data_IF_093630091133
#
_entry.id   IF_093630091133
#
_cell.length_a   1.000
_cell.length_b   1.000
_cell.length_c   1.000
_cell.angle_alpha   90.00
_cell.angle_beta   90.00
_cell.angle_gamma   90.00
#
_symmetry.space_group_name_H-M   'P 1'
#
loop_
_entity.id
_entity.type
_entity.pdbx_description
1 polymer ?
#
# COMPACT_ATOMS: atom_id res chain seq x y z
N UNK A 1 -18.71 -43.57 -36.48
CA UNK A 1 -19.69 -43.08 -35.30
C UNK A 1 -18.80 -43.04 -33.93
N UNK A 2 -17.99 -43.96 -33.26
CA UNK A 2 -17.11 -43.60 -31.80
C UNK A 2 -16.19 -42.34 -31.84
N UNK A 3 -15.87 -42.24 -32.95
CA UNK A 3 -14.44 -41.63 -32.95
C UNK A 3 -15.07 -39.77 -33.28
N UNK A 4 -16.19 -40.33 -33.70
CA UNK A 4 -16.75 -38.41 -33.99
C UNK A 4 -17.18 -37.94 -32.43
N UNK A 5 -17.99 -38.83 -32.01
CA UNK A 5 -18.51 -38.21 -30.78
C UNK A 5 -17.22 -37.93 -29.86
N UNK A 6 -15.81 -38.54 -29.76
CA UNK A 6 -15.33 -37.97 -28.66
C UNK A 6 -14.16 -36.77 -29.15
N UNK A 7 -13.98 -37.17 -30.38
CA UNK A 7 -13.88 -35.88 -30.86
C UNK A 7 -14.60 -34.11 -30.64
N UNK A 8 -16.16 -34.55 -30.38
CA UNK A 8 -16.98 -33.38 -30.59
C UNK A 8 -16.84 -33.36 -28.66
N UNK A 9 -16.43 -34.11 -28.11
CA UNK A 9 -16.98 -34.01 -26.71
C UNK A 9 -15.04 -33.21 -26.57
N UNK A 10 -14.38 -34.01 -26.90
CA UNK A 10 -13.07 -32.72 -26.96
C UNK A 10 -13.20 -31.24 -27.15
N UNK A 11 -13.78 -31.24 -28.33
CA UNK A 11 -13.80 -29.73 -28.71
C UNK A 11 -14.47 -29.33 -27.68
N UNK A 12 -15.89 -29.34 -27.37
CA UNK A 12 -16.62 -28.91 -26.19
C UNK A 12 -16.07 -28.49 -25.47
N UNK A 13 -15.33 -29.28 -24.67
CA UNK A 13 -14.11 -29.15 -23.41
C UNK A 13 -13.23 -28.56 -23.46
N UNK A 14 -12.13 -28.02 -24.47
CA UNK A 14 -11.69 -27.02 -25.04
C UNK A 14 -12.26 -26.09 -25.44
N UNK A 15 -13.45 -25.84 -25.76
CA UNK A 15 -13.94 -24.66 -26.01
C UNK A 15 -14.70 -23.97 -24.48
N UNK A 16 -15.27 -24.75 -23.47
CA UNK A 16 -14.86 -24.52 -22.17
C UNK A 16 -13.76 -24.18 -21.56
N UNK A 17 -12.76 -24.74 -21.86
CA UNK A 17 -11.51 -24.09 -21.40
C UNK A 17 -11.26 -23.13 -21.83
N UNK A 18 -11.13 -22.41 -22.90
CA UNK A 18 -11.14 -21.74 -23.46
C UNK A 18 -11.63 -20.57 -23.47
N UNK A 19 -12.92 -20.52 -23.06
CA UNK A 19 -14.52 -19.27 -22.85
C UNK A 19 -13.65 -19.40 -20.92
N UNK A 20 -13.43 -20.38 -20.74
CA UNK A 20 -12.98 -19.96 -18.99
C UNK A 20 -11.48 -19.27 -18.80
N UNK A 21 -10.67 -19.39 -19.69
CA UNK A 21 -9.45 -19.15 -19.51
C UNK A 21 -9.96 -17.30 -20.24
N UNK A 22 -10.69 -16.92 -21.41
CA UNK A 22 -10.93 -15.91 -21.72
C UNK A 22 -11.48 -15.04 -20.31
N UNK A 23 -12.25 -15.26 -19.60
CA UNK A 23 -13.23 -14.78 -18.35
C UNK A 23 -12.05 -14.34 -17.29
N UNK A 24 -10.93 -15.21 -17.22
CA UNK A 24 -10.09 -15.01 -16.10
C UNK A 24 -9.17 -13.87 -16.69
N UNK A 25 -9.26 -13.97 -18.20
CA UNK A 25 -8.03 -12.58 -18.86
C UNK A 25 -8.63 -11.42 -18.43
N UNK A 26 -9.99 -11.52 -19.13
CA UNK A 26 -11.01 -10.36 -19.06
C UNK A 26 -10.90 -9.65 -17.18
N UNK A 27 -11.41 -10.52 -16.19
CA UNK A 27 -11.06 -10.36 -14.79
C UNK A 27 -9.50 -9.62 -14.37
N UNK A 28 -8.77 -10.46 -15.10
CA UNK A 28 -7.15 -9.81 -14.79
C UNK A 28 -7.29 -8.45 -15.16
N UNK A 29 -7.53 -7.82 -16.54
CA UNK A 29 -7.07 -6.86 -16.91
C UNK A 29 -8.79 -5.92 -16.23
N UNK A 30 -9.84 -6.22 -16.02
CA UNK A 30 -10.59 -5.40 -14.77
C UNK A 30 -9.71 -5.33 -13.56
N UNK A 31 -8.96 -6.35 -13.30
CA UNK A 31 -8.58 -6.05 -11.76
C UNK A 31 -7.36 -4.99 -12.14
N UNK A 32 -6.62 -4.81 -13.45
CA UNK A 32 -5.27 -4.28 -13.22
C UNK A 32 -6.11 -2.59 -13.62
N UNK A 33 -7.26 -2.63 -14.33
CA UNK A 33 -7.92 -1.18 -14.40
C UNK A 33 -8.31 -1.27 -12.95
N UNK A 34 -9.08 -1.34 -12.27
CA UNK A 34 -9.25 -0.93 -11.09
C UNK A 34 -8.48 -0.51 -9.84
N UNK A 35 -7.26 -1.39 -9.83
CA UNK A 35 -5.98 -0.68 -9.20
C UNK A 35 -5.15 0.42 -9.77
N UNK A 36 -5.79 0.65 -10.94
CA UNK A 36 -4.60 2.16 -11.40
C UNK A 36 -5.60 3.02 -11.26
N UNK A 37 -7.13 2.61 -11.17
CA UNK A 37 -8.18 4.12 -10.91
C UNK A 37 -7.99 4.28 -9.51
N UNK A 38 -7.69 2.91 -8.18
CA UNK A 38 -7.34 3.72 -6.97
C UNK A 38 -6.19 4.22 -6.63
N UNK A 39 -4.85 4.16 -7.46
CA UNK A 39 -3.78 5.04 -7.35
C UNK A 39 -4.24 6.28 -7.56
N UNK A 40 -5.27 7.13 -8.77
CA UNK A 40 -5.56 8.00 -8.64
C UNK A 40 -6.70 9.03 -7.91
N UNK A 41 -7.84 8.12 -7.37
CA UNK A 41 -8.39 8.22 -6.06
C UNK A 41 -7.81 8.37 -4.47
N UNK A 42 -6.94 7.56 -4.27
CA UNK A 42 -5.69 7.75 -2.91
C UNK A 42 -4.95 8.84 -3.60
N UNK A 43 -4.39 9.26 -4.47
CA UNK A 43 -3.27 10.40 -4.72
C UNK A 43 -4.81 11.30 -4.63
N UNK A 44 -5.71 11.62 -5.16
CA UNK A 44 -6.77 12.55 -5.09
C UNK A 44 -6.95 13.30 -3.48
N UNK A 45 -7.44 12.15 -2.70
CA UNK A 45 -8.08 12.13 -1.66
C UNK A 45 -6.79 12.98 -0.29
N UNK A 46 -5.77 12.07 -0.52
CA UNK A 46 -4.68 12.27 0.48
C UNK A 46 -3.89 14.25 0.35
N UNK A 47 -4.38 14.18 -1.15
CA UNK A 47 -3.84 15.77 -1.91
C UNK A 47 -5.05 17.39 -1.97
N UNK A 48 -6.35 16.61 -1.51
CA UNK A 48 -7.84 17.42 -2.28
C UNK A 48 -7.93 18.58 -0.65
N UNK A 49 -7.03 18.07 0.73
CA UNK A 49 -7.12 18.95 1.72
C UNK A 49 -5.87 19.56 1.27
N UNK A 50 -5.34 20.10 0.59
CA UNK A 50 -4.15 21.54 0.62
C UNK A 50 -4.67 22.71 0.71
N UNK A 51 -4.94 23.45 1.53
CA UNK A 51 -5.70 24.79 1.47
C UNK A 51 -5.19 25.65 0.32
N UNK A 52 -6.58 25.62 -0.79
CA UNK A 52 -6.63 26.30 -1.68
C UNK A 52 -6.00 28.42 -0.98
N UNK A 53 -4.74 28.82 -1.49
CA UNK A 53 -4.25 29.97 -1.07
C UNK A 53 -5.12 30.80 -1.90
N UNK A 54 -5.58 31.65 -0.25
CA UNK A 54 -6.83 32.31 -0.81
C UNK A 54 -6.18 33.40 -1.76
N UNK A 55 -6.13 33.16 -2.80
CA UNK A 55 -5.92 34.80 -3.52
C UNK A 55 -7.45 35.94 -2.85
N UNK A 56 -6.12 36.52 -2.73
CA UNK A 56 -6.76 38.14 -2.56
C UNK A 56 -7.35 38.70 -3.19
N UNK A 57 -8.29 39.45 -3.35
CA UNK A 57 -9.24 39.60 -4.74
C UNK A 57 -8.45 40.97 -4.46
N UNK A 58 -7.44 41.53 -5.33
CA UNK A 58 -7.36 42.95 -5.23
C UNK A 58 -8.17 43.76 -6.51
N UNK A 59 -8.87 43.99 -5.39
CA UNK A 59 -9.80 45.38 -5.64
C UNK A 59 -9.11 46.77 -5.54
N UNK A 60 -9.12 47.31 -6.42
CA UNK A 60 -8.84 48.44 -7.06
C UNK A 60 -8.48 49.68 -5.97
N UNK A 61 -8.11 50.71 -5.44
CA UNK A 61 -8.53 51.71 -4.21
C UNK A 61 -7.52 52.53 -3.59
N UNK A 62 -7.02 53.46 -3.89
CA UNK A 62 -6.19 54.42 -3.28
C UNK A 62 -6.61 54.52 -1.47
N UNK A 63 -5.79 54.90 -0.92
CA UNK A 63 -5.03 55.13 0.41
C UNK A 63 -5.78 54.52 1.81
N UNK A 64 -4.33 55.30 2.67
CA UNK A 64 -4.70 55.26 3.92
C UNK A 64 -4.02 54.26 4.92
N UNK A 65 -2.84 54.35 5.95
CA UNK A 65 -2.93 53.75 6.91
C UNK A 65 -3.54 53.63 8.25
N UNK A 66 -3.53 52.93 8.69
CA UNK A 66 -4.19 52.30 10.07
C UNK A 66 -3.59 51.59 10.61
N UNK A 67 -2.85 51.53 12.06
CA UNK A 67 -2.31 50.43 12.14
C UNK A 67 -3.14 50.09 13.26
N UNK A 68 -3.68 48.57 12.96
CA UNK A 68 -4.73 47.63 13.95
C UNK A 68 -3.57 46.30 14.18
N UNK A 69 -3.65 46.19 15.66
CA UNK A 69 -2.65 45.20 16.01
C UNK A 69 -3.53 44.00 15.68
N UNK A 70 -2.85 42.68 15.36
CA UNK A 70 -3.92 41.64 15.26
C UNK A 70 -3.78 41.07 16.19
N UNK A 71 -4.45 40.75 17.21
CA UNK A 71 -5.06 40.32 18.60
C UNK A 71 -5.96 39.25 18.59
N UNK A 72 -5.78 37.90 18.11
CA UNK A 72 -6.32 36.81 17.78
C UNK A 72 -6.58 36.26 16.88
N UNK A 73 -5.37 34.95 17.00
CA UNK A 73 -4.86 34.17 16.34
C UNK A 73 -5.05 32.95 16.66
N UNK A 74 -6.69 32.88 16.39
CA UNK A 74 -6.93 31.38 16.59
C UNK A 74 -6.56 30.75 15.36
N UNK A 75 -5.85 29.49 15.89
CA UNK A 75 -4.86 28.65 14.60
C UNK A 75 -5.87 28.78 13.44
N UNK A 76 -5.96 28.46 12.26
CA UNK A 76 -6.91 27.87 11.06
C UNK A 76 -6.93 26.94 11.44
N UNK A 77 -8.00 26.00 11.22
CA UNK A 77 -8.34 24.82 11.55
C UNK A 77 -6.62 24.11 10.17
N UNK A 78 -5.80 23.81 11.14
CA UNK A 78 -4.48 23.08 10.04
C UNK A 78 -5.42 21.82 9.27
N UNK A 79 -5.08 22.25 8.16
CA UNK A 79 -5.90 21.37 7.16
C UNK A 79 -5.34 20.01 7.12
N UNK A 80 -5.77 19.14 7.47
CA UNK A 80 -5.29 17.72 8.00
C UNK A 80 -4.98 17.16 6.50
N UNK A 81 -3.51 16.93 6.29
CA UNK A 81 -3.42 15.89 5.21
C UNK A 81 -2.80 14.83 5.01
N UNK A 82 -4.20 14.15 4.30
CA UNK A 82 -4.14 12.63 4.54
C UNK A 82 -5.65 12.07 4.66
N UNK A 83 -5.90 11.17 4.54
CA UNK A 83 -7.65 10.44 4.68
C UNK A 83 -8.35 10.06 6.06
N UNK A 84 -9.44 10.36 6.18
CA UNK A 84 -10.22 10.27 7.44
C UNK A 84 -10.29 8.66 8.23
N UNK A 85 -10.70 8.54 9.42
CA UNK A 85 -10.28 7.14 10.07
C UNK A 85 -11.35 5.70 8.93
N UNK A 86 -12.30 6.32 8.51
CA UNK A 86 -13.10 5.45 7.65
C UNK A 86 -12.86 5.25 6.42
N UNK A 87 -12.36 6.29 5.91
CA UNK A 87 -11.05 6.48 4.52
C UNK A 87 -10.51 5.01 4.21
N UNK A 88 -9.68 5.28 5.55
CA UNK A 88 -8.26 4.42 5.64
C UNK A 88 -8.53 2.85 5.92
N UNK A 89 -10.22 2.83 6.22
CA UNK A 89 -10.70 1.47 7.04
C UNK A 89 -10.69 0.78 5.57
N UNK A 90 -11.82 1.78 4.32
CA UNK A 90 -11.91 1.60 3.04
C UNK A 90 -11.45 1.09 2.73
N UNK A 91 -10.16 1.73 2.21
CA UNK A 91 -8.53 1.75 1.69
C UNK A 91 -8.14 0.40 2.36
N UNK A 92 -7.67 -0.15 3.43
CA UNK A 92 -7.28 -1.35 4.26
C UNK A 92 -8.55 -2.89 3.30
N UNK A 93 -9.67 -2.35 3.47
CA UNK A 93 -10.72 -3.07 2.49
C UNK A 93 -10.17 -3.78 1.25
N UNK A 94 -10.18 -2.40 0.54
CA UNK A 94 -9.19 -2.60 -1.13
C UNK A 94 -7.94 -3.17 -1.10
N UNK A 95 -6.72 -3.34 -0.01
CA UNK A 95 -5.92 -3.38 -0.26
C UNK A 95 -5.93 -5.29 0.30
N UNK A 96 -7.31 -5.42 1.20
CA UNK A 96 -6.93 -6.90 1.64
C UNK A 96 -7.84 -7.98 0.43
N UNK A 97 -8.57 -7.13 -0.25
CA UNK A 97 -9.02 -7.95 -1.36
C UNK A 97 -8.26 -7.93 -2.49
N UNK A 98 -7.43 -6.73 -3.28
CA UNK A 98 -6.78 -6.89 -3.76
C UNK A 98 -5.84 -7.67 -3.69
N UNK A 99 -4.55 -7.82 -2.87
CA UNK A 99 -3.75 -8.97 -2.54
C UNK A 99 -4.21 -10.22 -2.64
N UNK A 100 -5.89 -10.82 -2.44
CA UNK A 100 -6.31 -11.82 -2.67
C UNK A 100 -6.30 -12.02 -3.86
N UNK A 101 -6.98 -10.97 -4.40
CA UNK A 101 -6.95 -10.83 -6.16
C UNK A 101 -5.68 -11.48 -6.98
N UNK A 102 -4.36 -11.54 -6.28
CA UNK A 102 -3.28 -11.50 -6.90
C UNK A 102 -3.03 -12.97 -7.30
N UNK A 103 -3.95 -13.66 -6.66
CA UNK A 103 -3.79 -15.77 -7.03
C UNK A 103 -4.33 -15.92 -8.36
N UNK A 104 -5.18 -14.66 -8.71
CA UNK A 104 -4.99 -15.13 -10.35
C UNK A 104 -3.59 -14.53 -10.93
N UNK A 105 -3.05 -14.17 -11.01
CA UNK A 105 -1.78 -13.60 -11.89
C UNK A 105 -0.94 -14.95 -11.03
N UNK A 106 -0.69 -15.85 -12.33
CA UNK A 106 0.29 -16.79 -12.19
C UNK A 106 1.66 -16.62 -13.37
N UNK A 107 0.86 -15.56 -13.96
CA UNK A 107 2.60 -15.47 -14.88
C UNK A 107 3.50 -14.45 -14.35
N UNK A 108 5.00 -15.01 -14.12
CA UNK A 108 5.96 -14.30 -13.09
C UNK A 108 6.22 -12.60 -13.59
N UNK A 109 5.67 -12.12 -14.78
CA UNK A 109 5.78 -10.30 -14.91
C UNK A 109 4.30 -9.82 -14.80
N UNK A 110 3.09 -10.36 -15.51
CA UNK A 110 1.84 -9.85 -14.48
C UNK A 110 2.00 -9.84 -13.45
N UNK A 111 2.29 -10.70 -12.31
CA UNK A 111 2.51 -10.81 -10.66
C UNK A 111 3.31 -9.95 -10.92
N UNK A 112 4.66 -9.72 -11.15
CA UNK A 112 5.48 -8.84 -10.74
C UNK A 112 4.83 -7.27 -10.72
N UNK A 113 4.33 -6.89 -11.84
CA UNK A 113 3.75 -5.47 -12.60
C UNK A 113 2.45 -5.26 -11.56
N UNK A 114 1.32 -6.12 -10.97
CA UNK A 114 0.64 -6.10 -10.13
C UNK A 114 1.12 -5.60 -8.58
N UNK A 115 2.10 -6.63 -8.59
CA UNK A 115 3.04 -5.83 -6.76
C UNK A 115 3.42 -4.38 -6.95
N UNK A 116 4.17 -4.41 -8.20
CA UNK A 116 4.95 -2.72 -8.02
C UNK A 116 3.35 -1.83 -7.90
N UNK A 117 2.29 -1.82 -8.43
CA UNK A 117 0.93 -1.09 -9.01
C UNK A 117 0.71 -0.94 -7.04
N UNK A 118 0.48 -1.68 -6.31
CA UNK A 118 0.23 -1.86 -5.23
C UNK A 118 1.04 -1.29 -4.27
N UNK A 119 2.43 -1.38 -4.78
CA UNK A 119 3.68 -0.74 -3.99
C UNK A 119 3.76 0.72 -4.27
N UNK A 120 3.36 1.11 -5.37
CA UNK A 120 3.17 2.60 -5.74
C UNK A 120 2.29 3.25 -5.01
N UNK A 121 0.86 2.79 -4.92
CA UNK A 121 -0.45 3.29 -4.12
C UNK A 121 -0.07 3.24 -2.95
N UNK A 122 0.77 1.98 -2.08
CA UNK A 122 1.06 2.51 -1.15
C UNK A 122 1.81 3.61 -0.57
N UNK A 123 2.41 3.85 -1.20
CA UNK A 123 3.92 4.81 -1.60
C UNK A 123 3.37 6.15 -1.09
N UNK A 124 2.07 6.36 -2.38
CA UNK A 124 1.90 7.53 -2.40
C UNK A 124 0.79 8.11 -0.92
N UNK A 125 0.40 7.64 -0.08
CA UNK A 125 -0.57 7.37 0.73
C UNK A 125 0.69 8.25 1.63
N UNK A 126 -0.10 9.29 2.94
CA UNK A 126 0.52 9.71 4.03
C UNK A 126 0.96 9.06 5.01
N UNK A 127 2.37 8.60 5.38
CA UNK A 127 2.99 8.05 6.33
C UNK A 127 1.43 7.38 7.41
N UNK A 128 0.84 8.60 8.45
CA UNK A 128 0.07 7.95 8.91
C UNK A 128 -1.11 7.29 8.80
N UNK A 129 -1.48 7.56 7.48
CA UNK A 129 -3.05 6.62 6.91
C UNK A 129 -2.36 5.26 6.61
N UNK A 130 -1.31 4.88 6.18
CA UNK A 130 -0.23 4.00 5.77
C UNK A 130 0.05 3.24 7.38
N UNK A 131 0.38 3.90 8.06
CA UNK A 131 0.89 3.12 9.33
C UNK A 131 -1.08 2.24 10.03
N UNK A 132 -1.62 3.45 10.05
CA UNK A 132 -3.23 3.06 10.66
C UNK A 132 -3.40 1.92 10.07
N UNK A 133 -3.88 1.96 8.47
CA UNK A 133 -4.38 0.79 7.78
C UNK A 133 -2.99 -0.65 7.73
N UNK A 134 -2.18 -0.31 7.73
CA UNK A 134 -0.79 -1.85 8.57
C UNK A 134 -1.39 -2.31 9.72
N UNK A 135 -1.41 -1.57 10.70
CA UNK A 135 -2.09 -1.22 12.14
C UNK A 135 -3.43 -2.08 11.50
N UNK A 136 -4.35 -2.61 10.56
CA UNK A 136 -5.81 -3.03 10.68
C UNK A 136 -5.88 -4.10 10.14
N UNK A 137 -4.82 -4.24 8.92
CA UNK A 137 -4.17 -5.69 8.16
C UNK A 137 -3.18 -6.10 8.07
N UNK A 138 -2.43 -5.91 9.14
CA UNK A 138 -0.90 -6.32 9.25
C UNK A 138 -1.30 -7.90 9.54
N UNK A 139 -1.88 -8.37 10.57
CA UNK A 139 -1.75 -9.97 10.84
C UNK A 139 -2.54 -10.77 9.55
N UNK A 140 -3.65 -10.36 8.65
CA UNK A 140 -3.96 -10.87 7.61
C UNK A 140 -2.96 -10.91 6.33
N UNK A 141 -2.17 -9.27 6.34
CA UNK A 141 -1.40 -9.64 5.18
C UNK A 141 -0.28 -10.60 5.32
N UNK A 142 0.25 -10.76 6.71
CA UNK A 142 1.15 -11.83 7.25
C UNK A 142 0.84 -13.31 7.07
N UNK A 143 -0.43 -13.27 7.11
CA UNK A 143 -0.69 -15.43 6.32
C UNK A 143 -0.69 -14.77 5.05
N UNK A 144 -0.88 -13.59 4.46
CA UNK A 144 -1.04 -13.91 2.82
C UNK A 144 0.34 -14.22 2.08
N UNK A 145 1.26 -13.70 3.11
CA UNK A 145 2.80 -13.15 2.91
C UNK A 145 3.26 -15.16 2.58
N UNK A 146 2.81 -15.87 3.97
CA UNK A 146 3.05 -17.23 4.25
C UNK A 146 2.43 -18.02 2.85
N UNK A 147 1.16 -17.81 2.29
CA UNK A 147 0.62 -18.07 1.22
C UNK A 147 0.74 -17.68 -0.33
N UNK A 148 1.68 -16.61 -0.11
CA UNK A 148 2.20 -15.61 -1.67
C UNK A 148 3.47 -15.43 -1.38
N UNK A 149 4.52 -15.71 -1.26
CA UNK A 149 5.91 -15.47 -0.47
C UNK A 149 6.15 -14.05 -1.91
N UNK A 150 5.52 -13.81 -3.02
CA UNK A 150 5.96 -12.61 -3.34
C UNK A 150 5.40 -11.38 -3.29
N UNK A 151 4.46 -11.54 -2.41
CA UNK A 151 3.90 -10.08 -1.53
C UNK A 151 5.16 -9.52 -0.58
N UNK A 152 5.72 -10.10 0.18
CA UNK A 152 7.55 -9.67 0.49
C UNK A 152 8.17 -8.11 -0.07
N UNK A 153 8.00 -8.38 -1.57
CA UNK A 153 8.37 -7.54 -2.50
C UNK A 153 7.64 -6.24 -2.61
N UNK A 154 6.05 -6.48 -1.92
CA UNK A 154 5.52 -4.97 -1.57
C UNK A 154 6.39 -4.54 -0.26
N UNK A 155 6.60 -5.17 0.41
CA UNK A 155 7.42 -4.41 1.79
C UNK A 155 8.38 -4.19 1.37
N UNK A 156 9.75 -4.92 0.83
CA UNK A 156 10.47 -4.86 0.37
C UNK A 156 10.74 -2.78 -0.44
N UNK A 157 9.31 -3.06 -0.81
CA UNK A 157 9.45 -0.91 -2.07
C UNK A 157 9.33 -0.15 -0.82
N UNK A 158 7.79 -0.40 0.36
CA UNK A 158 7.96 0.42 1.12
C UNK A 158 9.34 0.54 1.47
N UNK A 159 9.99 0.10 2.08
CA UNK A 159 10.95 -0.03 2.66
C UNK A 159 12.33 0.31 2.10
N UNK A 160 12.26 0.76 0.93
CA UNK A 160 13.22 1.54 -0.07
C UNK A 160 12.70 2.82 -0.26
N UNK A 161 10.60 3.32 -0.13
CA UNK A 161 10.70 4.55 -0.38
C UNK A 161 10.83 5.15 1.43
N UNK A 162 12.11 6.75 0.81
CA UNK A 162 12.09 7.42 1.61
C UNK A 162 11.06 8.32 2.59
N UNK A 163 10.22 8.38 1.89
CA UNK A 163 8.71 8.97 2.63
C UNK A 163 8.26 8.21 3.64
N UNK A 164 8.24 6.60 3.50
CA UNK A 164 7.24 6.17 4.23
C UNK A 164 7.70 5.16 5.06
N UNK A 165 9.32 5.13 4.75
CA UNK A 165 10.14 3.90 4.95
C UNK A 165 10.55 3.58 7.15
N UNK A 166 11.29 4.81 7.36
CA UNK A 166 10.98 4.82 8.89
C UNK A 166 9.64 4.24 9.60
N UNK A 167 8.22 5.36 9.54
CA UNK A 167 7.30 4.86 9.88
C UNK A 167 6.79 3.41 9.57
N UNK A 168 6.98 2.94 8.75
CA UNK A 168 6.41 1.49 8.21
C UNK A 168 7.82 0.59 8.85
N UNK A 169 8.94 0.84 8.83
CA UNK A 169 9.98 -0.28 9.45
C UNK A 169 9.10 -0.49 10.85
N UNK A 170 8.78 0.62 11.76
CA UNK A 170 8.64 0.86 12.95
C UNK A 170 7.19 -0.36 13.16
N UNK A 171 6.21 0.14 12.34
CA UNK A 171 5.29 -0.97 12.93
C UNK A 171 5.71 -2.45 12.37
N UNK A 172 6.25 -2.54 11.14
CA UNK A 172 6.73 -4.00 11.06
C UNK A 172 7.50 -4.75 12.03
N UNK A 173 8.81 -3.88 12.41
CA UNK A 173 9.35 -4.22 13.83
C UNK A 173 8.84 -4.67 15.08
N UNK A 174 7.81 -4.08 15.14
CA UNK A 174 6.72 -3.86 16.43
C UNK A 174 5.56 -5.16 16.63
N UNK A 175 5.09 -5.30 14.97
CA UNK A 175 4.37 -6.69 14.94
C UNK A 175 5.31 -7.80 14.93
N UNK A 176 6.61 -7.94 14.37
CA UNK A 176 7.10 -8.83 13.91
C UNK A 176 7.63 -9.32 15.81
N UNK A 177 7.97 -8.67 16.38
CA UNK A 177 8.72 -8.41 17.96
C UNK A 177 7.39 -9.04 18.75
N UNK A 178 6.25 -8.24 18.80
CA UNK A 178 5.42 -8.14 19.48
C UNK A 178 4.54 -9.68 19.77
N UNK A 179 4.43 -10.29 18.01
CA UNK A 179 2.94 -11.30 17.86
C UNK A 179 3.87 -12.25 16.72
N UNK A 180 5.29 -12.33 16.16
CA UNK A 180 5.58 -13.39 15.42
C UNK A 180 6.86 -13.96 16.20
N UNK A 181 7.81 -13.37 16.97
CA UNK A 181 8.82 -14.06 17.36
C UNK A 181 8.58 -15.42 17.77
N UNK A 182 7.54 -16.08 18.34
CA UNK A 182 7.15 -17.50 18.93
C UNK A 182 7.58 -18.35 17.74
N UNK A 183 7.46 -17.72 16.53
CA UNK A 183 7.43 -18.64 15.39
C UNK A 183 8.54 -19.49 15.02
N UNK A 184 9.97 -18.44 15.78
CA UNK A 184 11.25 -18.73 15.61
C UNK A 184 11.77 -20.17 15.65
N UNK A 185 10.69 -20.82 17.30
CA UNK A 185 10.86 -22.03 17.98
C UNK A 185 10.80 -23.31 16.60
N UNK A 186 10.05 -22.71 15.44
CA UNK A 186 10.31 -24.03 14.34
C UNK A 186 11.01 -23.10 12.93
N UNK A 187 12.38 -23.28 13.05
CA UNK A 187 12.98 -22.43 12.38
C UNK A 187 12.63 -23.08 10.50
N UNK A 188 12.17 -24.34 10.82
CA UNK A 188 12.15 -24.99 8.96
C UNK A 188 10.37 -24.13 8.66
N UNK A 189 9.85 -24.01 9.36
CA UNK A 189 8.40 -23.44 8.93
C UNK A 189 7.98 -22.29 8.10
N UNK A 190 7.32 -22.39 7.21
CA UNK A 190 7.09 -21.17 6.23
C UNK A 190 7.08 -19.79 6.92
N UNK A 191 6.20 -19.71 8.30
CA UNK A 191 6.22 -18.83 9.03
C UNK A 191 8.11 -18.09 9.51
N UNK A 192 8.46 -18.85 10.21
CA UNK A 192 9.86 -18.69 10.85
C UNK A 192 10.55 -17.97 9.35
N UNK A 193 10.89 -18.69 8.08
CA UNK A 193 11.46 -18.44 6.84
C UNK A 193 11.15 -16.99 6.52
N UNK A 194 9.71 -16.85 6.90
CA UNK A 194 9.15 -15.17 6.36
C UNK A 194 9.37 -14.39 7.63
N UNK A 195 9.47 -14.33 9.03
CA UNK A 195 9.95 -13.32 9.64
C UNK A 195 11.28 -13.16 9.68
N UNK A 196 11.87 -14.09 9.18
CA UNK A 196 13.77 -13.83 8.74
C UNK A 196 13.90 -13.46 7.87
N UNK A 197 12.72 -13.23 6.87
CA UNK A 197 13.04 -12.58 5.66
C UNK A 197 12.92 -10.93 5.87
N UNK A 198 11.84 -10.71 6.44
CA UNK A 198 11.21 -9.56 6.98
C UNK A 198 12.59 -8.69 7.49
N UNK A 199 12.63 -9.19 8.43
CA UNK A 199 14.06 -8.90 9.59
C UNK A 199 15.26 -8.15 8.12
N UNK A 200 15.27 -9.10 7.50
CA UNK A 200 16.74 -9.12 6.67
C UNK A 200 16.39 -8.21 5.78
N UNK A 201 15.14 -7.81 5.36
CA UNK A 201 14.88 -6.53 4.93
C UNK A 201 15.14 -5.36 5.75
N UNK A 202 14.46 -5.03 6.61
CA UNK A 202 14.09 -4.23 7.18
C UNK A 202 15.72 -3.73 7.86
N UNK A 203 17.06 -5.08 8.35
CA UNK A 203 18.57 -4.42 8.47
C UNK A 203 18.88 -3.90 7.19
N UNK A 204 18.57 -4.66 5.98
CA UNK A 204 19.47 -4.32 5.12
C UNK A 204 18.76 -2.55 4.52
N UNK A 205 17.39 -2.12 4.70
CA UNK A 205 17.29 -0.71 4.86
C UNK A 205 17.86 0.17 5.40
N UNK A 206 17.94 -0.27 6.66
CA UNK A 206 18.80 0.62 7.50
C UNK A 206 20.48 0.79 7.30
N UNK A 207 20.81 -0.23 6.97
CA UNK A 207 21.96 0.03 6.72
C UNK A 207 22.70 0.64 5.31
N UNK A 208 21.49 1.28 4.17
CA UNK A 208 21.44 2.12 3.78
C UNK A 208 21.77 3.31 3.77
N UNK A 209 20.93 3.79 4.98
CA UNK A 209 20.30 5.19 5.28
C UNK A 209 20.58 5.60 6.87
N UNK A 210 22.04 5.54 7.65
CA UNK A 210 22.59 5.58 8.69
C UNK A 210 22.43 6.92 9.30
N UNK A 211 22.24 8.24 8.55
CA UNK A 211 22.12 9.31 8.61
C UNK A 211 20.78 9.34 9.51
N UNK A 212 19.77 8.83 8.57
CA UNK A 212 18.35 8.79 9.17
C UNK A 212 18.34 8.25 10.56
N UNK A 213 18.67 7.54 11.22
CA UNK A 213 18.84 6.52 12.58
C UNK A 213 19.90 7.31 13.65
N UNK A 214 20.16 8.59 13.37
CA UNK A 214 20.95 9.05 14.25
C UNK A 214 19.78 9.67 15.53
N UNK A 215 19.78 9.63 16.53
CA UNK A 215 19.08 9.98 17.47
C UNK A 215 19.75 11.31 17.69
N UNK A 216 19.00 12.55 17.64
CA UNK A 216 19.28 13.91 17.86
C UNK A 216 19.69 14.39 19.06
N UNK A 217 21.22 14.02 18.69
CA UNK A 217 21.97 14.14 19.85
C UNK A 217 22.13 16.15 19.82
N UNK A 218 21.24 16.60 20.72
CA UNK A 218 20.83 18.12 20.95
C UNK A 218 19.93 18.44 21.19
N UNK A 219 20.09 18.55 22.98
CA UNK A 219 20.11 19.67 23.95
C UNK A 219 20.63 19.31 25.10
N UNK A 220 21.73 19.65 25.68
CA UNK A 220 22.26 19.60 26.98
C UNK A 220 22.65 21.24 26.41
#
# INVERSE_FOLDING_TARGET
>A
MCYESVLFGAVLNLQVSVEHSKEVDDCKNLIKTLVMGMKTIIWSITHAHLPRSQVSPSTHGTHSQVLVSPSSSLPAPQAFKGMREDEVWKASGVLKSGVHCLALFKEKDEERDMLNLFSQILSIMEPRDLMDMFSLCMPELFECMISNTQLVHIFSSLLQSSKVYRPFADVLVNFLACSKLDVLKNPDSPAAKLVLNLFRFIFGAVSKAPAEFEPSSNNV
#
